data_IF_382268529043
#
_entry.id   IF_382268529043
#
_cell.length_a   1.000
_cell.length_b   1.000
_cell.length_c   1.000
_cell.angle_alpha   90.00
_cell.angle_beta   90.00
_cell.angle_gamma   90.00
#
_symmetry.space_group_name_H-M   'P 1'
#
loop_
_entity.id
_entity.type
_entity.pdbx_description
1 polymer ?
#
# COMPACT_ATOMS: atom_id res chain seq x y z
N UNK A 1 6.51 15.03 2.60
CA UNK A 1 6.31 14.60 4.06
C UNK A 1 5.96 13.10 3.64
N UNK A 2 5.97 11.53 4.20
CA UNK A 2 5.27 10.76 3.89
C UNK A 2 4.47 10.61 4.84
N UNK A 3 3.74 9.70 4.50
CA UNK A 3 2.97 8.90 5.72
C UNK A 3 2.21 7.05 5.10
N UNK A 4 1.68 6.30 6.03
CA UNK A 4 1.98 4.95 5.96
C UNK A 4 0.65 4.66 5.18
N UNK A 5 0.74 3.27 5.11
CA UNK A 5 -0.48 2.83 3.94
C UNK A 5 -2.14 2.98 5.18
N UNK A 6 -2.41 2.65 5.91
CA UNK A 6 -3.47 3.19 6.72
C UNK A 6 -3.90 4.51 6.93
N UNK A 7 -2.68 5.29 6.95
CA UNK A 7 -2.96 6.68 6.20
C UNK A 7 -3.83 6.83 5.25
N UNK A 8 -2.92 6.67 4.20
CA UNK A 8 -3.23 6.66 2.94
C UNK A 8 -4.48 6.33 2.95
N UNK A 9 -4.90 5.08 3.07
CA UNK A 9 -6.48 4.25 3.39
C UNK A 9 -7.47 4.90 3.65
N UNK A 10 -7.14 5.65 4.72
CA UNK A 10 -8.05 6.67 5.35
C UNK A 10 -8.51 8.08 4.36
N UNK A 11 -7.31 8.23 3.98
CA UNK A 11 -7.53 9.34 3.15
C UNK A 11 -8.65 8.60 1.70
N UNK A 12 -8.21 7.73 1.45
CA UNK A 12 -9.05 7.62 0.15
C UNK A 12 -10.50 6.43 0.29
N UNK A 13 -10.55 6.13 1.56
CA UNK A 13 -12.12 6.13 2.17
C UNK A 13 -12.92 7.69 2.17
N UNK A 14 -11.85 8.64 2.67
CA UNK A 14 -13.04 9.92 2.48
C UNK A 14 -13.25 10.47 1.51
N UNK A 15 -12.55 9.80 0.29
CA UNK A 15 -12.46 10.57 -1.14
C UNK A 15 -13.71 9.42 -1.88
N UNK A 16 -14.26 8.32 -1.32
CA UNK A 16 -15.17 7.30 -1.96
C UNK A 16 -14.51 6.51 -2.35
N UNK A 17 -12.71 6.44 -2.36
CA UNK A 17 -11.87 5.62 -2.99
C UNK A 17 -12.12 3.87 -2.71
N UNK A 18 -12.53 2.52 -2.69
CA UNK A 18 -12.41 1.41 -2.14
C UNK A 18 -11.52 0.95 -1.33
N UNK A 19 -11.85 0.50 -0.22
CA UNK A 19 -10.61 -0.01 0.42
C UNK A 19 -11.47 -1.56 0.95
N UNK A 20 -10.03 -2.41 0.92
CA UNK A 20 -10.67 -3.08 2.15
C UNK A 20 -11.05 -3.06 3.52
N UNK A 21 -11.81 -3.59 4.40
CA UNK A 21 -11.50 -3.54 5.97
C UNK A 21 -10.28 -3.75 6.39
N UNK A 22 -9.76 -2.80 7.49
CA UNK A 22 -9.08 -3.63 8.41
C UNK A 22 -8.17 -1.81 9.14
N UNK A 23 -7.50 -2.59 9.92
CA UNK A 23 -6.83 -1.19 10.78
C UNK A 23 -5.70 -1.72 11.77
N UNK A 24 -4.91 -0.80 12.06
CA UNK A 24 -3.70 -1.10 12.56
C UNK A 24 -3.65 -1.84 14.24
N UNK A 25 -2.50 -2.85 14.35
CA UNK A 25 -2.27 -3.70 15.83
C UNK A 25 -0.75 -3.27 15.81
N UNK A 26 -0.58 -3.00 17.24
CA UNK A 26 0.93 -2.95 18.01
C UNK A 26 1.04 -3.93 18.78
N UNK A 27 -0.21 -4.62 19.12
CA UNK A 27 0.08 -5.74 19.74
C UNK A 27 -0.90 -7.19 19.34
N UNK A 28 -0.36 -8.60 19.67
CA UNK A 28 -0.65 -9.79 18.48
C UNK A 28 -2.35 -9.47 19.32
N UNK A 29 -2.68 -9.05 20.69
CA UNK A 29 -4.11 -9.43 20.94
C UNK A 29 -4.87 -8.18 20.12
N UNK A 30 -4.90 -6.96 19.93
CA UNK A 30 -5.67 -6.70 18.81
C UNK A 30 -5.30 -6.58 17.17
N UNK A 31 -4.36 -7.66 17.12
CA UNK A 31 -4.47 -7.81 15.56
C UNK A 31 -5.74 -9.24 15.82
N UNK A 32 -5.53 -10.02 16.49
CA UNK A 32 -6.72 -11.32 16.71
C UNK A 32 -8.13 -10.25 17.05
N UNK A 33 -8.12 -9.09 18.11
CA UNK A 33 -9.22 -8.54 17.60
C UNK A 33 -9.88 -7.80 16.35
N UNK A 34 -9.16 -7.81 15.59
CA UNK A 34 -9.21 -7.04 14.39
C UNK A 34 -9.63 -8.16 13.38
N UNK A 35 -8.98 -9.16 13.20
CA UNK A 35 -9.01 -10.49 12.20
C UNK A 35 -10.35 -11.34 13.00
N UNK A 36 -10.95 -11.32 14.19
CA UNK A 36 -11.84 -11.57 14.43
C UNK A 36 -13.28 -10.81 14.17
N UNK A 37 -13.03 -9.48 14.01
CA UNK A 37 -14.16 -8.76 13.50
C UNK A 37 -14.57 -8.83 11.83
N UNK A 38 -13.03 -9.21 11.49
CA UNK A 38 -13.00 -8.67 10.02
C UNK A 38 -12.96 -10.16 9.48
N UNK A 39 -13.25 -11.20 9.77
CA UNK A 39 -12.95 -12.61 9.69
C UNK A 39 -11.64 -12.82 8.60
N UNK A 40 -11.00 -14.00 9.02
CA UNK A 40 -10.21 -14.80 7.90
C UNK A 40 -10.76 -14.79 6.72
N UNK A 41 -9.84 -15.32 5.63
CA UNK A 41 -8.07 -14.74 5.78
C UNK A 41 -8.26 -13.18 6.40
N UNK A 42 -6.48 -12.60 6.88
CA UNK A 42 -6.65 -11.80 6.33
C UNK A 42 -5.35 -11.30 5.97
N UNK A 43 -4.87 -10.40 5.31
CA UNK A 43 -3.21 -10.01 5.70
C UNK A 43 -2.25 -9.08 6.69
N UNK A 44 -1.37 -9.37 7.34
CA UNK A 44 -0.94 -8.80 8.23
C UNK A 44 0.20 -7.56 7.24
N UNK A 45 0.37 -6.54 7.33
CA UNK A 45 1.28 -5.96 6.28
C UNK A 45 2.21 -4.53 7.08
N UNK A 46 2.91 -4.72 7.43
CA UNK A 46 4.38 -3.69 8.10
C UNK A 46 3.77 -2.44 7.65
N UNK A 47 4.16 -1.52 8.64
CA UNK A 47 3.85 0.14 8.26
C UNK A 47 5.30 0.56 8.52
N UNK A 48 5.87 0.78 7.34
CA UNK A 48 7.41 1.47 6.96
C UNK A 48 7.38 2.31 6.04
N UNK A 49 8.22 3.31 6.25
CA UNK A 49 7.85 4.83 5.18
C UNK A 49 9.03 4.25 3.85
N UNK A 50 8.54 3.01 3.58
CA UNK A 50 9.47 2.17 2.77
C UNK A 50 8.66 1.39 1.66
N UNK A 51 8.96 1.27 0.24
CA UNK A 51 8.26 0.28 -0.59
C UNK A 51 9.48 -0.87 -0.29
N UNK A 52 8.51 -2.39 -0.52
CA UNK A 52 9.30 -3.73 -0.77
C UNK A 52 9.10 -4.59 0.15
N UNK A 53 8.10 -4.12 1.12
CA UNK A 53 7.66 -4.81 2.01
C UNK A 53 7.55 -6.83 2.33
N UNK A 54 6.90 -6.91 1.04
CA UNK A 54 6.47 -8.08 0.17
C UNK A 54 7.89 -8.56 0.40
N UNK A 55 8.88 -8.23 -0.41
CA UNK A 55 9.81 -8.70 -0.90
C UNK A 55 10.74 -9.18 0.58
N UNK A 56 10.63 -8.07 1.85
CA UNK A 56 11.79 -8.36 2.58
C UNK A 56 10.49 -8.89 3.86
N UNK A 57 9.12 -9.32 3.29
CA UNK A 57 8.57 -10.67 4.62
C UNK A 57 8.06 -9.94 5.50
N UNK A 58 7.48 -8.58 4.84
CA UNK A 58 7.06 -7.51 6.04
C UNK A 58 5.55 -7.66 6.04
N UNK A 59 4.57 -8.75 5.06
CA UNK A 59 3.74 -8.92 4.27
C UNK A 59 3.56 -10.51 4.13
N UNK A 60 2.01 -10.88 5.05
CA UNK A 60 1.61 -12.29 5.02
C UNK A 60 0.39 -12.44 5.30
N UNK A 61 0.05 -13.44 3.72
CA UNK A 61 -1.64 -13.91 4.49
C UNK A 61 -1.34 -14.99 5.54
N UNK A 62 -2.88 -14.62 6.29
CA UNK A 62 -3.05 -15.66 7.63
C UNK A 62 -4.43 -16.39 7.53
N UNK A 63 -4.02 -17.49 7.74
CA UNK A 63 -5.67 -18.33 7.41
C UNK A 63 -6.37 -18.42 8.62
N UNK A 64 -5.50 -18.17 9.93
CA UNK A 64 -6.35 -18.97 11.62
C UNK A 64 -5.70 -17.92 12.11
N UNK A 65 -5.97 -17.82 13.63
CA UNK A 65 -5.36 -17.07 15.19
C UNK A 65 -4.07 -17.28 15.39
N UNK A 66 -3.61 -18.55 14.93
CA UNK A 66 -2.37 -19.03 15.41
C UNK A 66 -1.46 -18.69 14.68
N UNK A 67 -1.66 -18.82 13.29
CA UNK A 67 -0.56 -18.56 12.54
C UNK A 67 -0.75 -16.75 12.21
N UNK A 68 -1.81 -16.13 12.71
CA UNK A 68 -1.79 -14.32 13.11
C UNK A 68 -0.81 -14.02 14.00
N UNK A 69 -0.63 -15.06 15.04
CA UNK A 69 0.00 -14.49 16.09
C UNK A 69 1.76 -14.88 15.62
N UNK A 70 1.51 -15.56 15.32
CA UNK A 70 3.36 -16.46 14.93
C UNK A 70 3.68 -15.23 13.69
N UNK A 71 2.88 -14.85 12.59
CA UNK A 71 3.49 -13.90 11.78
C UNK A 71 3.45 -12.48 12.05
N UNK A 72 2.33 -11.91 13.14
CA UNK A 72 2.49 -10.77 13.42
C UNK A 72 3.73 -10.53 14.55
N UNK A 73 3.94 -11.61 16.14
CA UNK A 73 5.47 -11.39 16.17
C UNK A 73 6.59 -11.30 15.33
N UNK A 74 7.07 -12.30 14.20
CA UNK A 74 8.01 -12.27 13.38
C UNK A 74 8.24 -10.82 12.95
N UNK A 75 7.12 -10.57 12.12
CA UNK A 75 6.98 -9.25 11.42
C UNK A 75 7.24 -7.90 12.38
N UNK A 76 6.90 -7.88 13.56
CA UNK A 76 6.94 -6.56 14.82
C UNK A 76 8.68 -6.35 14.67
N UNK A 77 8.78 -7.88 14.49
CA UNK A 77 10.79 -7.24 14.87
C UNK A 77 11.38 -7.19 13.80
N UNK A 78 10.88 -6.83 12.74
CA UNK A 78 11.59 -6.81 11.53
C UNK A 78 12.39 -5.83 11.25
N UNK A 79 13.66 -5.25 10.39
CA UNK A 79 13.97 -4.25 10.17
C UNK A 79 13.97 -4.07 8.68
N UNK A 80 13.09 -3.09 8.23
CA UNK A 80 12.91 -3.22 6.55
C UNK A 80 13.64 -2.10 6.02
N UNK A 81 14.53 -1.76 5.77
CA UNK A 81 15.81 -0.87 4.66
C UNK A 81 15.62 0.24 5.96
N UNK A 82 16.35 -0.56 7.03
CA UNK A 82 16.56 0.57 7.71
C UNK A 82 15.01 1.08 8.78
N UNK A 83 14.02 0.61 9.00
CA UNK A 83 12.80 0.91 9.34
C UNK A 83 12.46 0.13 10.34
N UNK A 84 12.67 0.16 11.56
CA UNK A 84 11.69 -1.11 12.34
C UNK A 84 10.47 -0.77 12.13
N UNK A 85 9.28 -1.90 12.34
CA UNK A 85 8.32 -2.46 12.02
C UNK A 85 7.56 -2.40 13.87
N UNK A 86 7.14 -0.56 13.88
CA UNK A 86 6.54 -0.30 15.31
C UNK A 86 4.76 -0.91 15.28
N UNK A 87 3.91 -1.28 13.52
CA UNK A 87 2.68 -1.50 13.63
C UNK A 87 2.78 -2.35 12.46
N UNK A 88 1.29 -3.21 12.62
CA UNK A 88 0.81 -3.49 11.46
C UNK A 88 -0.17 -3.64 11.54
N UNK A 89 -0.61 -3.41 9.85
CA UNK A 89 -2.03 -2.85 9.28
C UNK A 89 -2.24 -4.29 9.11
N UNK A 90 -4.04 -5.02 9.60
CA UNK A 90 -4.33 -6.12 9.96
C UNK A 90 -5.91 -6.10 8.81
N UNK A 91 -5.31 -6.52 8.02
CA UNK A 91 -6.61 -6.14 6.81
C UNK A 91 -7.48 -7.49 6.27
N UNK A 92 -8.58 -7.07 5.78
CA UNK A 92 -9.45 -8.72 4.94
C UNK A 92 -8.79 -9.16 3.51
N UNK A 93 -8.28 -10.18 3.71
CA UNK A 93 -7.99 -10.56 2.43
C UNK A 93 -8.97 -10.63 1.02
N UNK A 94 -8.44 -10.16 0.11
CA UNK A 94 -9.18 -9.82 -1.17
C UNK A 94 -8.47 -11.07 -2.11
N UNK A 95 -9.94 -11.91 -3.07
CA UNK A 95 -9.23 -12.52 -3.85
C UNK A 95 -8.98 -12.21 -5.22
N UNK A 96 -8.03 -11.73 -5.65
CA UNK A 96 -7.07 -10.98 -6.48
C UNK A 96 -7.53 -12.05 -7.47
N UNK A 97 -8.20 -11.38 -8.67
CA UNK A 97 -8.40 -11.59 -10.00
C UNK A 97 -7.24 -10.95 -11.00
N UNK A 98 -7.06 -9.99 -11.01
CA UNK A 98 -5.75 -9.06 -11.58
C UNK A 98 -5.63 -7.80 -10.43
N UNK A 99 -4.47 -7.85 -10.61
CA UNK A 99 -3.16 -6.43 -10.56
C UNK A 99 -2.83 -5.95 -11.14
N UNK A 100 -3.13 -4.30 -11.07
CA UNK A 100 -3.22 -3.22 -11.78
C UNK A 100 -1.97 -2.27 -11.19
N UNK A 101 -1.34 -1.43 -11.86
CA UNK A 101 -0.35 0.12 -11.36
C UNK A 101 -1.07 1.15 -11.74
N UNK A 102 -1.39 2.10 -10.62
CA UNK A 102 -2.05 3.75 -10.83
C UNK A 102 -0.93 4.15 -10.22
N UNK A 103 -0.45 5.13 -10.36
CA UNK A 103 0.44 6.57 -9.63
C UNK A 103 -0.20 7.86 -10.42
N UNK A 104 -0.33 8.46 -9.65
CA UNK A 104 -0.18 10.06 -9.64
C UNK A 104 0.75 11.21 -9.23
N UNK A 105 1.52 11.85 -9.89
CA UNK A 105 2.40 12.62 -9.51
C UNK A 105 2.80 13.52 -10.53
N UNK A 106 4.02 14.38 -10.11
CA UNK A 106 4.48 15.36 -10.66
C UNK A 106 5.46 14.90 -11.92
N UNK A 107 5.64 15.39 -12.89
CA UNK A 107 6.23 15.78 -14.07
C UNK A 107 7.30 17.33 -13.94
N UNK A 108 8.27 17.00 -13.29
CA UNK A 108 8.94 18.24 -13.13
C UNK A 108 9.46 18.84 -14.46
N UNK A 109 9.62 17.91 -15.71
CA UNK A 109 10.33 18.40 -17.06
C UNK A 109 9.03 19.56 -17.85
N UNK A 110 7.99 18.75 -17.72
CA UNK A 110 6.85 19.09 -18.13
C UNK A 110 5.79 20.27 -17.34
N UNK A 111 5.98 20.45 -16.15
CA UNK A 111 5.36 21.45 -15.19
C UNK A 111 4.30 21.02 -15.11
N UNK A 112 3.38 19.79 -15.22
CA UNK A 112 2.18 19.01 -15.54
C UNK A 112 1.93 18.03 -14.28
N UNK A 113 0.98 17.55 -13.82
CA UNK A 113 0.62 16.09 -13.29
C UNK A 113 0.47 15.18 -13.98
N UNK A 114 1.00 13.93 -13.91
CA UNK A 114 0.82 12.79 -14.71
C UNK A 114 0.40 11.54 -14.25
N UNK A 115 -0.37 11.06 -14.78
CA UNK A 115 -1.40 9.90 -14.04
C UNK A 115 -1.02 8.37 -14.90
N UNK A 116 0.10 8.03 -14.31
CA UNK A 116 0.71 6.33 -14.40
C UNK A 116 0.14 5.24 -14.60
N UNK A 117 -0.42 4.47 -15.45
CA UNK A 117 -1.01 3.19 -15.66
C UNK A 117 -0.32 2.04 -16.54
N UNK A 118 -0.03 0.94 -15.47
CA UNK A 118 -0.27 -0.41 -16.19
C UNK A 118 -0.82 -1.22 -15.95
N UNK A 119 -1.09 -2.58 -16.98
CA UNK A 119 -1.56 -3.89 -16.72
C UNK A 119 -0.70 -4.51 -16.12
N UNK A 120 0.73 -4.38 -15.76
CA UNK A 120 1.45 -5.00 -14.87
C UNK A 120 1.43 -4.39 -13.20
N UNK A 121 0.34 -4.94 -12.59
CA UNK A 121 0.19 -4.45 -11.54
C UNK A 121 1.30 -5.46 -10.17
N UNK A 122 1.88 -4.79 -8.94
CA UNK A 122 2.15 -5.84 -7.89
C UNK A 122 3.85 -6.21 -8.12
N UNK A 123 4.22 -5.80 -9.06
CA UNK A 123 5.47 -5.35 -9.80
C UNK A 123 6.47 -4.35 -9.50
N UNK A 124 7.71 -4.06 -9.42
CA UNK A 124 8.26 -2.25 -9.49
C UNK A 124 8.61 -2.09 -10.38
N UNK A 125 7.14 -0.77 -10.73
CA UNK A 125 7.32 0.01 -11.60
C UNK A 125 8.77 0.51 -12.50
N UNK A 126 9.36 0.67 -11.17
CA UNK A 126 11.19 1.45 -12.00
C UNK A 126 11.73 0.50 -12.43
N UNK A 127 11.01 -1.26 -12.60
CA UNK A 127 12.11 -2.16 -13.41
C UNK A 127 11.37 -2.27 -14.47
N UNK A 128 9.47 -2.21 -14.71
CA UNK A 128 8.68 -1.94 -15.75
C UNK A 128 9.34 -0.96 -16.86
N UNK A 129 9.44 -0.18 -16.19
CA UNK A 129 10.00 1.40 -16.95
C UNK A 129 11.24 1.65 -17.39
N UNK A 130 12.40 0.63 -17.11
CA UNK A 130 13.36 0.16 -17.73
C UNK A 130 13.61 -0.85 -18.70
N UNK A 131 12.87 -2.19 -18.65
CA UNK A 131 12.63 -3.58 -19.37
C UNK A 131 11.47 -3.44 -20.59
N UNK A 132 10.22 -2.79 -19.97
CA UNK A 132 8.96 -2.80 -20.73
C UNK A 132 8.49 -1.17 -20.38
N UNK A 133 8.87 -0.70 -21.38
CA UNK A 133 8.69 1.13 -20.87
C UNK A 133 6.98 1.10 -21.61
N UNK A 134 7.08 -0.02 -23.06
CA UNK A 134 5.57 0.16 -23.76
C UNK A 134 4.33 -0.22 -22.96
N UNK A 135 4.83 -1.04 -21.61
CA UNK A 135 3.36 -1.25 -21.04
C UNK A 135 3.09 -0.55 -19.85
N UNK A 136 3.70 0.84 -19.81
CA UNK A 136 3.06 1.71 -18.96
C UNK A 136 2.64 3.18 -20.06
N UNK A 137 1.82 3.27 -19.83
CA UNK A 137 0.88 4.62 -19.89
C UNK A 137 0.90 5.79 -19.57
N UNK A 138 0.89 6.81 -19.89
CA UNK A 138 1.31 7.88 -19.01
C UNK A 138 -0.15 8.82 -19.74
N UNK A 139 -0.91 9.86 -18.80
CA UNK A 139 -1.79 10.56 -19.11
C UNK A 139 -1.58 11.72 -18.34
N UNK A 140 -1.47 12.91 -19.22
CA UNK A 140 -1.30 14.43 -18.39
C UNK A 140 -1.74 15.37 -18.21
N UNK A 141 -2.39 15.27 -17.01
CA UNK A 141 -3.96 16.38 -16.67
C UNK A 141 -4.27 17.58 -18.02
N UNK A 142 -2.97 18.43 -18.14
CA UNK A 142 -2.96 19.63 -19.21
C UNK A 142 -3.85 20.53 -18.13
N UNK A 143 -3.11 20.86 -16.64
CA UNK A 143 -3.60 21.26 -15.69
C UNK A 143 -3.65 22.87 -16.52
N UNK A 144 -4.24 23.81 -15.29
CA UNK A 144 -4.43 25.40 -15.67
C UNK A 144 -2.64 25.95 -14.84
N UNK A 145 -2.11 26.30 -15.49
CA UNK A 145 -1.00 27.33 -15.15
C UNK A 145 -0.96 28.20 -14.59
N UNK A 146 -2.25 28.87 -13.89
CA UNK A 146 -2.37 29.32 -13.23
C UNK A 146 -2.51 29.25 -11.79
N UNK A 147 -1.94 29.95 -10.95
CA UNK A 147 -2.29 29.34 -9.55
C UNK A 147 -3.63 29.89 -8.97
N UNK A 148 -4.01 29.23 -8.29
CA UNK A 148 -5.29 29.48 -7.65
C UNK A 148 -5.14 30.35 -6.36
N UNK A 149 -5.62 31.57 -6.69
CA UNK A 149 -4.71 32.61 -5.76
C UNK A 149 -5.35 32.80 -4.79
N UNK A 150 -6.65 31.69 -4.44
CA UNK A 150 -7.67 31.88 -3.54
C UNK A 150 -7.25 30.82 -2.12
N UNK A 151 -6.00 29.83 -2.25
CA UNK A 151 -5.58 29.24 -1.33
C UNK A 151 -4.42 30.13 -0.81
#
# INVERSE_FOLDING_TARGET
MKIHEYQARSLFAEYGIPIAAGDVAQTPDEALALARKTGFPVVIKAQVLVGGRGKAGGVKVVLDERTLIEEFNRIKNLTIKGYRVDRLLVAKAIDIKKEYYVAVTIDNVRGDVVIIASADGGVDIEETARTDPEKILKFYTQGQKTLDESR
#
